data_IF_928137117371
#
_entry.id   IF_928137117371
#
_cell.length_a   1.000
_cell.length_b   1.000
_cell.length_c   1.000
_cell.angle_alpha   90.00
_cell.angle_beta   90.00
_cell.angle_gamma   90.00
#
_symmetry.space_group_name_H-M   'P 1'
#
loop_
_entity.id
_entity.type
_entity.pdbx_description
1 polymer ?
#
# COMPACT_ATOMS: atom_id res chain seq x y z
N UNK A 1 -7.01 -8.08 0.06
CA UNK A 1 -6.99 -7.25 -1.25
C UNK A 1 -7.91 -6.83 -2.12
N UNK A 2 -8.33 -5.63 -1.98
CA UNK A 2 -9.80 -5.61 -2.86
C UNK A 2 -8.97 -5.38 -4.14
N UNK A 3 -10.26 -5.84 -5.47
CA UNK A 3 -9.72 -6.28 -6.90
C UNK A 3 -9.13 -5.04 -7.20
N UNK A 4 -8.74 -5.36 -8.64
CA UNK A 4 -7.88 -3.55 -9.05
C UNK A 4 -9.08 -2.97 -9.87
N UNK A 5 -9.89 -3.48 -10.66
CA UNK A 5 -10.79 -3.02 -10.98
C UNK A 5 -12.13 -1.82 -10.22
N UNK A 6 -11.94 -2.33 -8.83
CA UNK A 6 -12.67 -1.67 -7.96
C UNK A 6 -12.35 -0.48 -6.97
N UNK A 7 -11.36 -0.06 -7.00
CA UNK A 7 -9.88 0.71 -6.48
C UNK A 7 -10.26 2.06 -6.82
N UNK A 8 -10.65 2.20 -7.94
CA UNK A 8 -11.53 3.73 -8.68
C UNK A 8 -13.02 3.89 -7.74
N UNK A 9 -13.40 3.39 -7.24
CA UNK A 9 -14.56 3.39 -6.88
C UNK A 9 -14.62 3.72 -5.16
N UNK A 10 -13.34 3.61 -5.00
CA UNK A 10 -12.89 4.12 -3.03
C UNK A 10 -12.63 5.17 -3.06
N UNK A 11 -12.42 6.11 -4.08
CA UNK A 11 -12.05 7.69 -4.21
C UNK A 11 -11.85 7.89 -5.75
N UNK A 12 -12.18 9.59 -5.83
CA UNK A 12 -12.29 10.18 -6.86
C UNK A 12 -10.81 10.44 -6.69
N UNK A 13 -10.10 10.33 -6.33
CA UNK A 13 -8.77 11.28 -5.97
C UNK A 13 -7.47 9.87 -6.75
N UNK A 14 -7.77 8.94 -6.59
CA UNK A 14 -7.15 7.50 -7.49
C UNK A 14 -7.43 7.43 -8.84
N UNK A 15 -6.65 6.99 -9.46
CA UNK A 15 -6.52 6.68 -11.03
C UNK A 15 -5.68 5.38 -11.51
N UNK A 16 -6.07 4.41 -12.01
CA UNK A 16 -5.33 3.35 -12.64
C UNK A 16 -4.65 3.99 -13.86
N UNK A 17 -3.61 4.02 -14.32
CA UNK A 17 -2.87 4.47 -15.31
C UNK A 17 -2.53 3.13 -15.93
N UNK A 18 -1.75 1.81 -15.23
CA UNK A 18 -1.63 0.75 -16.84
C UNK A 18 -2.15 -0.67 -15.33
N UNK A 19 -2.76 -1.48 -16.11
CA UNK A 19 -3.00 -2.88 -15.83
C UNK A 19 -1.79 -3.97 -16.19
N UNK A 20 -0.99 -4.64 -14.89
CA UNK A 20 -0.07 -5.68 -15.37
C UNK A 20 -0.77 -6.94 -14.99
N UNK A 21 -0.16 -8.26 -15.29
CA UNK A 21 -0.84 -9.22 -15.61
C UNK A 21 -0.57 -9.52 -13.46
N UNK A 22 0.38 -9.32 -12.79
CA UNK A 22 0.08 -9.32 -11.13
C UNK A 22 -0.51 -8.27 -10.53
N UNK A 23 -0.97 -7.10 -11.14
CA UNK A 23 -0.98 -5.82 -10.46
C UNK A 23 -1.26 -4.83 -11.01
N UNK A 24 -1.43 -3.20 -10.62
CA UNK A 24 -1.78 -2.54 -11.28
C UNK A 24 -1.05 -1.08 -11.02
N UNK A 25 -0.29 0.06 -11.55
CA UNK A 25 -0.23 0.66 -11.17
C UNK A 25 -0.84 2.30 -11.04
N UNK A 26 -0.96 2.85 -10.42
CA UNK A 26 -2.11 3.98 -10.00
C UNK A 26 -1.51 5.44 -9.51
N UNK A 27 -2.34 6.72 -9.93
CA UNK A 27 -1.75 7.83 -9.44
C UNK A 27 -2.69 8.29 -8.49
N UNK A 28 -2.33 8.63 -7.03
CA UNK A 28 -2.98 9.21 -6.32
C UNK A 28 -2.96 10.85 -6.13
N UNK A 29 -3.70 11.83 -5.74
CA UNK A 29 -3.64 12.90 -5.46
C UNK A 29 -3.69 13.09 -3.84
N UNK A 30 -3.21 13.92 -3.36
CA UNK A 30 -3.77 14.32 -1.95
C UNK A 30 -3.03 15.24 -1.60
N UNK A 31 -4.21 16.36 -0.99
CA UNK A 31 -4.00 17.50 -1.39
C UNK A 31 -3.41 18.65 -2.51
N UNK A 32 -1.93 18.52 -2.40
CA UNK A 32 -1.49 19.67 -3.52
C UNK A 32 0.10 18.43 -4.00
N UNK A 33 0.04 16.98 -3.27
CA UNK A 33 1.15 16.06 -4.18
C UNK A 33 0.61 15.12 -4.52
N UNK A 34 1.24 15.00 -5.69
CA UNK A 34 0.90 13.49 -6.45
C UNK A 34 1.98 12.59 -5.80
N UNK A 35 1.13 10.80 -5.76
CA UNK A 35 1.71 9.92 -5.70
C UNK A 35 1.46 8.78 -6.47
N UNK A 36 3.08 8.09 -6.79
CA UNK A 36 3.19 7.25 -7.66
C UNK A 36 3.07 5.94 -6.47
N UNK A 37 1.70 4.77 -7.22
CA UNK A 37 1.48 3.40 -6.16
C UNK A 37 1.70 2.50 -7.44
N UNK A 38 2.15 1.20 -6.60
CA UNK A 38 2.17 0.08 -7.16
C UNK A 38 1.43 -1.09 -6.04
N UNK A 39 0.48 -1.71 -6.67
CA UNK A 39 -0.53 -2.84 -5.96
C UNK A 39 -0.14 -3.72 -6.47
N UNK A 40 0.17 -5.56 -5.82
CA UNK A 40 0.06 -6.18 -6.58
C UNK A 40 0.16 -7.40 -5.76
N UNK A 41 -0.23 -8.81 -6.27
CA UNK A 41 -1.04 -9.99 -5.48
C UNK A 41 0.08 -11.20 -5.90
N UNK A 42 1.13 -10.70 -6.58
CA UNK A 42 1.99 -11.44 -6.73
C UNK A 42 3.01 -12.21 -5.66
N UNK A 43 3.71 -13.44 -5.42
CA UNK A 43 4.87 -14.00 -4.47
C UNK A 43 3.76 -14.09 -3.33
N UNK A 44 2.41 -14.64 -3.18
CA UNK A 44 1.81 -14.96 -2.44
C UNK A 44 1.84 -13.65 -0.81
N UNK A 45 1.51 -12.33 -1.73
CA UNK A 45 1.29 -11.16 -0.65
C UNK A 45 0.66 -10.47 -1.52
N UNK A 46 -0.21 -9.86 -0.52
CA UNK A 46 -1.16 -8.36 -1.29
C UNK A 46 0.08 -7.28 -0.71
N UNK A 47 0.50 -6.50 -1.89
CA UNK A 47 1.42 -5.68 -1.86
C UNK A 47 1.13 -4.02 -2.23
N UNK A 48 1.18 -3.12 -1.08
CA UNK A 48 0.52 -1.83 -1.84
C UNK A 48 2.29 -0.74 -1.69
N UNK A 49 2.89 -0.49 -2.72
CA UNK A 49 3.91 0.63 -2.38
C UNK A 49 3.52 2.33 -2.78
N UNK A 50 3.77 3.10 -2.09
CA UNK A 50 3.50 4.18 -2.21
C UNK A 50 4.77 5.20 -2.38
N UNK A 51 5.11 6.06 -3.12
CA UNK A 51 6.37 6.83 -3.47
C UNK A 51 5.91 8.29 -4.19
N UNK A 52 6.69 9.16 -3.50
CA UNK A 52 6.81 11.04 -4.05
C UNK A 52 8.26 11.11 -4.74
N UNK A 53 8.24 11.62 -5.24
CA UNK A 53 9.65 12.46 -5.63
C UNK A 53 10.43 13.03 -5.12
N UNK A 54 9.93 13.65 -3.92
CA UNK A 54 10.69 14.37 -2.77
C UNK A 54 10.20 14.64 -1.42
N UNK A 55 9.32 13.63 -1.35
CA UNK A 55 8.56 13.63 0.16
C UNK A 55 8.36 11.66 0.25
N UNK A 56 8.45 11.19 1.67
CA UNK A 56 8.01 10.48 2.07
C UNK A 56 6.81 10.50 2.20
N UNK A 57 5.69 9.72 1.78
CA UNK A 57 4.29 9.45 2.70
C UNK A 57 4.04 9.74 3.86
N UNK A 58 2.84 11.01 4.29
CA UNK A 58 2.67 11.40 5.46
C UNK A 58 2.16 9.69 6.14
N UNK A 59 1.63 9.78 7.43
CA UNK A 59 0.82 8.48 7.71
C UNK A 59 -0.59 8.86 7.42
N UNK A 60 -1.37 9.99 7.54
CA UNK A 60 -2.53 10.24 6.85
C UNK A 60 -2.78 9.66 5.22
N UNK A 61 -1.61 9.57 4.42
CA UNK A 61 -1.54 9.26 2.88
C UNK A 61 -1.55 7.71 3.30
N UNK A 62 -0.72 7.12 3.83
CA UNK A 62 -0.31 5.65 4.03
C UNK A 62 -1.99 4.75 4.52
N UNK A 63 -2.65 5.34 5.73
CA UNK A 63 -3.77 5.49 6.30
C UNK A 63 -5.10 5.20 5.07
N UNK A 64 -5.27 6.20 4.39
CA UNK A 64 -6.10 6.02 3.19
C UNK A 64 -5.74 5.39 1.99
N UNK A 65 -4.70 4.85 1.74
CA UNK A 65 -4.27 4.01 1.13
C UNK A 65 -4.37 2.81 1.75
N UNK A 66 -4.27 2.58 2.51
CA UNK A 66 -4.90 0.85 3.29
C UNK A 66 -6.01 0.80 3.10
N UNK A 67 -6.67 2.32 3.32
CA UNK A 67 -8.50 1.93 3.20
C UNK A 67 -8.92 2.14 2.08
N UNK A 68 -7.92 2.19 0.79
CA UNK A 68 -8.61 2.17 -0.53
C UNK A 68 -7.87 0.72 -1.43
N UNK A 69 -7.29 0.01 -0.86
CA UNK A 69 -6.65 -1.16 -1.04
C UNK A 69 -7.16 -2.14 -0.76
N UNK A 70 -7.36 -2.14 0.94
CA UNK A 70 -7.70 -3.18 1.51
C UNK A 70 -8.93 -3.16 1.93
N UNK A 71 -9.54 -4.15 2.18
CA UNK A 71 -10.93 -3.98 3.49
C UNK A 71 -10.79 -3.69 5.31
N UNK A 72 -11.86 -3.36 5.18
CA UNK A 72 -11.96 -2.58 6.57
C UNK A 72 -11.00 -3.40 7.39
N UNK A 73 -12.02 -4.74 7.69
CA UNK A 73 -11.76 -5.85 8.69
C UNK A 73 -9.96 -6.53 7.94
N UNK A 74 -9.53 -6.31 7.07
CA UNK A 74 -7.90 -6.31 6.52
C UNK A 74 -6.81 -6.06 7.39
N UNK A 75 -6.24 -7.42 7.98
CA UNK A 75 -4.98 -6.63 8.88
C UNK A 75 -3.95 -6.57 7.44
N UNK A 76 -3.06 -5.51 7.61
CA UNK A 76 -2.10 -4.99 6.28
C UNK A 76 -1.10 -4.34 7.23
N UNK A 77 0.16 -4.57 7.05
CA UNK A 77 0.88 -3.88 7.88
C UNK A 77 2.31 -3.24 6.91
N UNK A 78 2.56 -1.91 8.16
CA UNK A 78 4.60 -1.01 7.67
C UNK A 78 4.98 -2.19 8.51
N UNK A 79 6.15 -2.35 7.98
CA UNK A 79 7.31 -3.24 9.14
C UNK A 79 8.88 -2.58 8.49
N UNK A 80 9.60 -2.66 9.81
CA UNK A 80 10.95 -2.50 9.38
C UNK A 80 12.02 -3.81 9.51
N UNK A 81 12.11 -3.76 8.34
CA UNK A 81 13.05 -5.09 8.52
C UNK A 81 14.17 -4.98 9.30
N UNK A 82 15.18 -6.27 8.95
CA UNK A 82 16.13 -6.04 9.74
C UNK A 82 17.56 -5.73 8.81
N UNK A 83 18.03 -4.91 9.23
CA UNK A 83 19.04 -3.71 8.32
C UNK A 83 19.52 -4.40 7.66
N UNK A 84 20.14 -5.84 7.45
CA UNK A 84 21.12 -6.72 6.45
C UNK A 84 20.21 -7.04 5.31
N UNK A 85 18.36 -6.68 5.92
CA UNK A 85 17.46 -7.46 4.78
C UNK A 85 17.04 -6.00 4.35
N UNK A 86 17.37 -4.97 4.49
CA UNK A 86 17.35 -3.62 3.98
C UNK A 86 17.19 -3.32 2.78
N UNK A 87 16.70 -3.51 1.62
CA UNK A 87 16.86 -3.08 0.47
C UNK A 87 16.04 -1.76 0.42
N UNK A 88 16.66 -0.70 -0.09
CA UNK A 88 16.08 0.50 -0.35
C UNK A 88 15.98 1.04 -1.75
N UNK A 89 15.50 0.62 -2.84
CA UNK A 89 15.44 1.56 -3.77
C UNK A 89 14.99 2.43 -4.10
N UNK A 90 13.88 3.38 -3.32
CA UNK A 90 13.73 4.94 -3.09
C UNK A 90 13.28 5.22 -1.91
N UNK A 91 14.40 6.29 -1.45
CA UNK A 91 14.31 7.26 -0.12
C UNK A 91 12.84 7.53 0.23
N UNK A 92 11.91 7.78 -0.59
CA UNK A 92 10.49 8.35 -0.30
C UNK A 92 9.39 6.96 -1.01
N UNK A 93 9.77 5.87 -1.02
CA UNK A 93 8.53 5.10 -1.08
C UNK A 93 8.63 4.16 0.56
N UNK A 94 6.92 3.82 0.41
CA UNK A 94 6.76 3.16 1.54
C UNK A 94 5.79 2.55 1.32
N UNK A 95 5.29 1.24 2.37
CA UNK A 95 5.19 0.17 1.54
C UNK A 95 3.45 -1.11 2.87
N UNK A 96 2.86 -1.11 2.07
CA UNK A 96 1.97 -1.91 2.88
C UNK A 96 1.97 -3.50 2.49
N UNK A 97 2.06 -4.28 3.68
CA UNK A 97 2.42 -5.69 3.10
C UNK A 97 0.71 -6.58 3.67
N UNK A 98 0.32 -7.73 3.12
CA UNK A 98 -0.69 -8.70 4.13
C UNK A 98 -0.45 -9.77 3.00
N UNK A 99 0.27 -10.93 3.81
CA UNK A 99 -0.12 -12.40 3.50
C UNK A 99 -1.07 -13.09 2.94
N UNK A 100 -1.26 -13.48 1.99
CA UNK A 100 -2.27 -14.25 1.39
C UNK A 100 -2.84 -15.96 2.13
N UNK A 101 -1.51 -16.18 2.47
CA UNK A 101 -2.29 -17.37 3.37
C UNK A 101 -1.86 -17.58 4.90
N UNK A 102 -1.52 -16.10 4.79
CA UNK A 102 -1.08 -16.82 6.78
C UNK A 102 -1.97 -15.33 7.53
N UNK A 103 -1.98 -15.57 8.62
CA UNK A 103 -2.83 -14.59 9.39
C UNK A 103 -1.47 -13.29 10.17
N UNK A 104 -1.57 -11.77 10.27
CA UNK A 104 -0.88 -11.04 10.63
C UNK A 104 -0.73 -11.27 12.24
N UNK A 105 0.35 -11.37 13.28
CA UNK A 105 0.18 -11.58 14.77
C UNK A 105 -0.32 -10.37 14.99
N UNK A 106 -1.39 -10.07 15.56
CA UNK A 106 -1.82 -8.68 16.43
C UNK A 106 -0.93 -8.55 17.74
N UNK A 107 -0.55 -7.50 18.51
CA UNK A 107 -0.26 -7.21 19.39
C UNK A 107 -1.58 -7.28 20.38
N UNK A 108 -1.77 -7.59 21.74
CA UNK A 108 -2.38 -7.43 22.61
C UNK A 108 -3.55 -6.57 22.61
N UNK A 109 -4.76 -6.32 22.52
CA UNK A 109 -5.61 -5.03 22.23
C UNK A 109 -5.47 -3.83 23.26
N UNK A 110 -5.03 -4.49 24.50
CA UNK A 110 -4.41 -3.17 25.17
C UNK A 110 -3.51 -2.18 24.76
N UNK A 111 -2.42 -2.97 24.18
CA UNK A 111 -1.44 -2.09 23.12
C UNK A 111 -1.85 -1.41 21.85
N UNK A 112 -2.72 -1.54 21.26
CA UNK A 112 -3.50 -0.86 19.91
C UNK A 112 -3.93 0.22 20.32
#
# INVERSE_FOLDING_TARGET
MRQMNEIERQSVFIRMIQLGADGAAFMYRYENQDYSIIASYGGDWDHVSVSSKNRTPSWDVMANIKDIFFEPEEVAMQLHPAQSDYVNFDEHCLHIWRPQHSSIPLPPVDMV
#
